data_IF_446030801062
#
_entry.id   IF_446030801062
#
_cell.length_a   1.000
_cell.length_b   1.000
_cell.length_c   1.000
_cell.angle_alpha   90.00
_cell.angle_beta   90.00
_cell.angle_gamma   90.00
#
_symmetry.space_group_name_H-M   'P 1'
#
loop_
_entity.id
_entity.type
_entity.pdbx_description
1 polymer ?
#
# COMPACT_ATOMS: atom_id res chain seq x y z
N UNK A 1 12.41 19.42 -18.76
CA UNK A 1 13.08 19.42 -17.18
C UNK A 1 13.56 21.22 -16.96
N UNK A 2 13.15 22.30 -16.64
CA UNK A 2 13.25 23.41 -16.10
C UNK A 2 14.76 22.93 -15.97
N UNK A 3 15.52 24.38 -16.51
CA UNK A 3 16.97 24.33 -15.69
C UNK A 3 17.26 24.03 -14.13
N UNK A 4 16.35 24.10 -13.29
CA UNK A 4 16.38 24.46 -11.86
C UNK A 4 15.88 22.84 -11.25
N UNK A 5 15.07 21.72 -12.07
CA UNK A 5 14.55 20.81 -11.67
C UNK A 5 15.57 19.78 -11.82
N UNK A 6 15.64 18.63 -10.79
CA UNK A 6 16.43 17.73 -10.40
C UNK A 6 15.76 16.45 -10.12
N UNK A 7 15.88 15.04 -10.40
CA UNK A 7 15.44 14.17 -9.64
C UNK A 7 16.36 14.26 -8.23
N UNK A 8 15.28 13.72 -7.90
CA UNK A 8 16.12 13.38 -5.78
C UNK A 8 15.26 12.22 -5.58
N UNK A 9 15.82 11.06 -5.24
CA UNK A 9 15.72 10.06 -4.68
C UNK A 9 14.84 10.21 -3.17
N UNK A 10 13.92 10.87 -2.87
CA UNK A 10 13.06 11.00 -1.48
C UNK A 10 12.07 10.34 -1.23
N UNK A 11 12.02 10.02 -0.34
CA UNK A 11 11.12 8.71 0.22
C UNK A 11 9.76 9.18 0.40
N UNK A 12 9.68 10.71 0.96
CA UNK A 12 8.27 11.60 0.66
C UNK A 12 9.19 12.82 0.30
N UNK A 13 7.97 13.70 -0.20
CA UNK A 13 8.49 14.83 -0.24
C UNK A 13 8.26 16.00 0.93
N UNK A 14 8.38 16.06 1.73
CA UNK A 14 8.21 16.90 2.89
C UNK A 14 7.43 17.62 2.89
N UNK A 15 7.01 18.64 2.18
CA UNK A 15 6.03 19.33 2.24
C UNK A 15 4.92 19.52 1.29
N UNK A 16 4.47 17.97 0.77
CA UNK A 16 3.64 17.53 0.02
C UNK A 16 2.30 18.21 1.03
N UNK A 17 1.45 18.73 0.23
CA UNK A 17 -0.20 18.99 0.54
C UNK A 17 -0.31 20.27 1.89
N UNK A 18 1.18 20.78 1.89
CA UNK A 18 1.19 21.81 2.89
C UNK A 18 0.75 23.11 2.35
N UNK A 19 -0.56 24.39 3.12
CA UNK A 19 -0.33 25.45 2.72
C UNK A 19 0.12 26.00 1.65
N UNK A 20 -0.06 26.50 0.33
CA UNK A 20 0.67 27.20 -0.20
C UNK A 20 1.22 26.79 -1.23
N UNK A 21 2.35 26.79 -1.87
CA UNK A 21 3.00 26.01 -3.47
C UNK A 21 3.54 24.92 -2.79
N UNK A 22 3.47 23.90 -3.82
CA UNK A 22 4.45 22.93 -3.19
C UNK A 22 4.55 22.18 -4.64
N UNK A 23 3.95 22.66 -5.77
CA UNK A 23 3.86 22.05 -7.25
C UNK A 23 4.28 22.87 -8.13
N UNK A 24 4.84 22.49 -9.02
CA UNK A 24 5.16 23.50 -10.22
C UNK A 24 5.06 23.13 -11.66
N UNK A 25 4.15 23.31 -12.45
CA UNK A 25 3.00 24.39 -11.92
C UNK A 25 2.63 24.51 -10.73
N UNK A 26 1.48 25.21 -10.26
CA UNK A 26 0.85 25.51 -9.22
C UNK A 26 -0.38 24.89 -9.35
N UNK A 27 -1.17 24.29 -8.88
CA UNK A 27 -2.39 23.50 -8.93
C UNK A 27 -3.09 24.23 -7.68
N UNK A 28 -4.67 24.19 -7.53
CA UNK A 28 -5.46 24.59 -6.52
C UNK A 28 -5.52 23.19 -5.95
N UNK A 29 -5.82 23.07 -4.51
CA UNK A 29 -5.77 21.59 -3.76
C UNK A 29 -7.44 20.88 -4.28
N UNK A 30 -7.49 20.03 -4.54
CA UNK A 30 -8.91 19.39 -4.34
C UNK A 30 -9.02 19.04 -6.24
N UNK A 31 -10.32 17.96 -6.35
CA UNK A 31 -10.20 18.03 -7.62
C UNK A 31 -11.17 16.42 -7.77
N UNK A 32 -11.80 16.30 -8.89
CA UNK A 32 -12.92 14.90 -8.86
C UNK A 32 -12.21 13.64 -8.78
N UNK A 33 -10.93 13.82 -8.93
CA UNK A 33 -10.26 12.18 -9.07
C UNK A 33 -10.05 11.73 -7.85
N UNK A 34 -9.48 12.71 -7.10
CA UNK A 34 -8.55 12.12 -5.72
C UNK A 34 -9.31 13.19 -4.33
N UNK A 35 -10.59 13.95 -4.72
CA UNK A 35 -11.00 14.65 -3.68
C UNK A 35 -10.14 14.92 -2.62
N UNK A 36 -9.07 15.43 -2.79
CA UNK A 36 -8.34 16.16 -1.44
C UNK A 36 -8.63 17.26 -0.76
N UNK A 37 -8.71 17.51 0.64
CA UNK A 37 -8.32 18.75 0.71
C UNK A 37 -6.90 19.34 0.48
N UNK A 38 -5.87 18.65 0.06
CA UNK A 38 -4.32 19.07 0.77
C UNK A 38 -3.94 19.13 -0.90
N UNK A 39 -3.95 17.77 -1.77
CA UNK A 39 -3.28 17.64 -2.64
C UNK A 39 -4.54 17.99 -3.98
N UNK A 40 -3.78 18.45 -5.34
CA UNK A 40 -4.19 18.90 -6.69
C UNK A 40 -4.50 17.37 -7.16
N UNK A 41 -5.36 17.00 -8.09
CA UNK A 41 -5.78 16.07 -8.75
C UNK A 41 -4.13 15.91 -9.93
N UNK A 42 -3.63 16.49 -10.06
CA UNK A 42 -2.51 17.16 -10.92
C UNK A 42 -1.18 16.40 -10.15
N UNK A 43 -1.13 15.84 -8.99
CA UNK A 43 0.02 15.03 -8.60
C UNK A 43 -0.18 13.76 -8.81
N UNK A 44 -1.46 13.05 -9.74
CA UNK A 44 -1.67 11.93 -9.67
C UNK A 44 -0.85 11.66 -11.49
N UNK A 45 0.05 10.74 -11.59
CA UNK A 45 0.03 10.53 -13.02
C UNK A 45 -0.75 10.40 -13.93
N UNK A 46 -0.79 10.63 -14.93
CA UNK A 46 -2.44 11.15 -16.05
C UNK A 46 -2.47 9.69 -16.30
N UNK A 47 -1.83 8.47 -16.44
CA UNK A 47 -2.15 7.25 -17.10
C UNK A 47 -3.66 6.80 -16.13
N UNK A 48 -4.67 6.71 -16.61
CA UNK A 48 -5.75 6.60 -16.29
C UNK A 48 -6.03 5.39 -15.11
N UNK A 49 -5.01 4.37 -14.79
CA UNK A 49 -5.17 3.74 -13.85
C UNK A 49 -5.15 4.05 -12.72
N UNK A 50 -4.56 5.21 -12.38
CA UNK A 50 -3.67 5.74 -10.73
C UNK A 50 -4.88 6.31 -10.68
N UNK A 51 -5.44 7.32 -11.52
CA UNK A 51 -7.02 8.06 -10.62
C UNK A 51 -8.20 7.12 -10.90
N UNK A 52 -8.11 6.56 -11.17
CA UNK A 52 -9.29 5.44 -11.47
C UNK A 52 -8.84 4.19 -10.12
N UNK A 53 -7.50 3.89 -9.66
CA UNK A 53 -7.77 3.04 -8.70
C UNK A 53 -7.71 4.17 -7.34
N UNK A 54 -7.11 5.34 -7.15
CA UNK A 54 -7.53 6.34 -5.94
C UNK A 54 -9.67 6.74 -6.20
N UNK A 55 -9.95 6.75 -6.74
CA UNK A 55 -11.47 6.69 -6.94
C UNK A 55 -12.20 5.17 -6.51
N UNK A 56 -11.57 4.26 -7.81
CA UNK A 56 -12.46 3.20 -6.80
C UNK A 56 -12.25 2.57 -5.27
N UNK A 57 -10.59 3.31 -4.74
CA UNK A 57 -10.91 2.67 -3.71
C UNK A 57 -11.72 3.62 -2.55
N UNK A 58 -11.68 5.05 -2.69
CA UNK A 58 -12.56 5.91 -1.82
C UNK A 58 -14.14 5.38 -2.15
N UNK A 59 -14.68 4.99 -3.24
CA UNK A 59 -15.69 4.61 -3.36
C UNK A 59 -16.27 3.18 -2.85
N UNK A 60 -15.28 2.60 -2.89
CA UNK A 60 -15.54 1.05 -1.83
C UNK A 60 -15.43 1.72 -0.37
N UNK A 61 -14.25 2.19 -0.34
CA UNK A 61 -14.33 2.20 1.39
C UNK A 61 -15.57 3.26 1.80
N UNK A 62 -16.58 3.77 1.07
CA UNK A 62 -17.56 5.07 1.51
C UNK A 62 -17.21 6.33 2.13
N UNK A 63 -15.78 6.37 2.32
CA UNK A 63 -15.27 7.68 2.91
C UNK A 63 -13.99 7.50 2.42
N UNK A 64 -13.21 8.80 2.36
CA UNK A 64 -11.71 9.78 2.01
C UNK A 64 -11.00 8.35 2.77
N UNK A 65 -9.44 7.69 2.31
CA UNK A 65 -9.00 7.15 3.18
C UNK A 65 -8.15 8.49 4.44
N UNK A 66 -7.80 7.26 5.29
CA UNK A 66 -7.24 8.60 6.42
C UNK A 66 -6.21 8.22 6.46
N UNK A 67 -5.22 9.44 6.60
CA UNK A 67 -3.40 9.08 6.82
C UNK A 67 -3.47 9.54 8.17
N UNK A 68 -3.53 9.04 9.34
CA UNK A 68 -2.96 10.02 10.52
C UNK A 68 -1.71 9.81 11.10
N UNK A 69 -0.63 10.55 11.57
CA UNK A 69 0.56 10.36 11.31
C UNK A 69 0.76 11.14 12.61
N UNK A 70 1.25 10.16 13.40
CA UNK A 70 1.77 10.93 15.08
C UNK A 70 2.18 12.06 14.72
N UNK A 71 2.10 13.52 15.45
CA UNK A 71 2.71 14.36 15.19
C UNK A 71 3.75 14.23 16.52
N UNK A 72 5.68 14.61 16.11
CA UNK A 72 6.67 14.63 17.05
C UNK A 72 6.05 16.25 18.11
N UNK A 73 6.25 15.52 19.27
CA UNK A 73 5.82 16.30 20.41
C UNK A 73 7.09 17.46 20.93
N UNK A 74 7.42 18.52 19.85
CA UNK A 74 8.68 19.33 20.88
C UNK A 74 7.95 20.09 21.82
N UNK A 75 9.33 21.16 22.63
CA UNK A 75 8.96 21.74 24.04
C UNK A 75 7.46 22.85 23.37
N UNK A 76 7.48 23.08 22.43
CA UNK A 76 6.43 24.35 21.53
C UNK A 76 5.63 23.82 21.04
N UNK A 77 5.50 22.73 20.43
CA UNK A 77 4.08 21.78 20.44
C UNK A 77 2.79 21.37 21.26
N UNK A 78 2.03 22.00 20.72
CA UNK A 78 0.72 22.43 21.82
C UNK A 78 0.34 20.65 22.02
N UNK A 79 -0.74 20.54 23.27
CA UNK A 79 -1.15 19.22 24.00
C UNK A 79 -2.45 19.66 24.31
N UNK A 80 -3.84 19.20 24.10
CA UNK A 80 -3.47 18.38 22.68
C UNK A 80 -3.11 19.10 21.30
N UNK A 81 -2.19 18.73 20.22
CA UNK A 81 -1.85 19.39 18.83
C UNK A 81 -3.36 19.14 17.91
N UNK A 82 -3.53 19.87 17.15
CA UNK A 82 -5.28 19.99 16.27
C UNK A 82 -3.97 20.55 15.60
N UNK A 83 -3.84 19.17 13.85
CA UNK A 83 -3.26 19.91 12.51
C UNK A 83 -4.00 20.88 12.26
N UNK A 84 -3.00 22.28 12.18
CA UNK A 84 -3.87 23.40 11.89
C UNK A 84 -4.32 24.00 10.21
N UNK A 85 -3.92 22.55 9.63
CA UNK A 85 -4.37 22.96 8.06
C UNK A 85 -5.48 22.27 7.66
N UNK A 86 -5.88 21.51 8.50
CA UNK A 86 -7.07 21.18 8.19
C UNK A 86 -8.28 22.10 8.40
N UNK A 87 -9.47 21.75 6.56
CA UNK A 87 -10.10 22.64 6.83
C UNK A 87 -11.43 22.18 7.04
N UNK A 88 -11.99 22.22 8.56
CA UNK A 88 -13.44 21.86 8.97
C UNK A 88 -14.49 22.30 8.28
N UNK A 89 -14.33 23.36 7.64
CA UNK A 89 -15.52 24.51 6.61
C UNK A 89 -16.03 23.84 5.69
N UNK A 90 -14.71 22.92 5.23
CA UNK A 90 -14.77 22.62 3.27
C UNK A 90 -16.30 21.73 3.38
N UNK A 91 -17.32 21.60 2.31
CA UNK A 91 -17.74 21.07 1.45
C UNK A 91 -18.33 20.65 0.17
N UNK A 92 -16.73 20.10 -0.47
CA UNK A 92 -16.54 20.45 -1.66
C UNK A 92 -17.21 18.93 -1.97
N UNK A 93 -17.32 17.79 -1.22
CA UNK A 93 -17.73 16.64 -1.55
C UNK A 93 -18.45 16.10 0.14
N UNK A 94 -18.88 15.23 -0.35
CA UNK A 94 -19.70 14.47 0.80
C UNK A 94 -18.85 13.95 2.02
N UNK A 95 -17.92 13.34 1.22
CA UNK A 95 -16.39 12.78 2.55
C UNK A 95 -15.86 13.77 3.39
N UNK A 96 -16.02 15.21 3.03
CA UNK A 96 -15.54 16.33 3.73
C UNK A 96 -16.15 16.35 5.54
N UNK A 97 -17.51 16.13 5.42
CA UNK A 97 -17.76 15.74 6.61
C UNK A 97 -17.66 14.82 7.38
N UNK A 98 -16.56 14.07 7.08
CA UNK A 98 -15.48 12.65 8.14
C UNK A 98 -14.71 13.84 9.20
N UNK A 99 -14.27 14.81 8.72
CA UNK A 99 -13.04 15.64 9.72
C UNK A 99 -14.08 16.37 11.05
N UNK A 100 -16.01 16.82 11.02
CA UNK A 100 -16.46 16.88 11.64
C UNK A 100 -16.80 15.91 12.24
N UNK A 101 -17.36 15.29 11.78
CA UNK A 101 -18.02 13.80 12.30
C UNK A 101 -17.80 12.39 12.62
N UNK A 102 -16.63 12.16 11.52
CA UNK A 102 -15.90 10.67 11.65
C UNK A 102 -14.98 10.59 12.03
N UNK A 103 -13.98 11.56 12.89
CA UNK A 103 -13.25 11.59 13.76
C UNK A 103 -11.99 11.21 12.61
N UNK A 104 -11.82 11.97 10.94
CA UNK A 104 -10.88 11.84 10.62
C UNK A 104 -9.42 11.95 11.01
N UNK A 105 -9.61 13.18 11.36
CA UNK A 105 -8.51 13.99 11.70
C UNK A 105 -8.83 14.17 13.56
N UNK A 106 -8.03 13.00 14.09
CA UNK A 106 -7.84 13.37 15.80
C UNK A 106 -6.24 13.95 16.20
N UNK A 107 -6.69 14.53 17.63
CA UNK A 107 -6.01 15.11 17.98
C UNK A 107 -4.35 14.58 17.95
N UNK A 108 -3.11 14.90 18.01
CA UNK A 108 -1.65 14.56 18.12
C UNK A 108 -1.42 13.97 16.61
N UNK A 109 -2.30 13.87 15.85
CA UNK A 109 -2.26 13.56 14.03
C UNK A 109 -2.11 14.42 13.05
N UNK A 110 -0.65 13.99 12.52
CA UNK A 110 -1.04 14.56 11.01
C UNK A 110 -1.88 14.13 10.42
N UNK A 111 -2.96 14.92 9.80
CA UNK A 111 -4.42 14.46 9.05
C UNK A 111 -3.86 14.63 7.48
N UNK A 112 -4.00 13.60 6.93
CA UNK A 112 -3.46 13.44 4.98
C UNK A 112 -5.03 12.45 4.92
N UNK A 113 -5.31 13.40 3.94
CA UNK A 113 -6.86 12.39 3.10
C UNK A 113 -6.61 11.86 1.34
N UNK A 114 -5.46 11.55 1.24
CA UNK A 114 -5.16 11.05 -0.57
C UNK A 114 -4.71 10.09 -0.34
N UNK A 115 -5.10 9.30 -1.32
CA UNK A 115 -3.93 8.32 -1.24
C UNK A 115 -2.29 8.60 -2.38
N UNK A 116 -1.95 9.86 -3.06
CA UNK A 116 -0.92 10.60 -3.00
C UNK A 116 -0.02 10.63 -1.64
N UNK A 117 -0.45 10.98 -0.32
CA UNK A 117 -0.08 10.61 0.83
C UNK A 117 0.86 9.78 1.02
N UNK A 118 0.50 8.32 0.23
CA UNK A 118 0.95 7.19 0.39
C UNK A 118 1.72 6.80 -0.75
N UNK A 119 1.14 6.50 -1.79
CA UNK A 119 1.64 6.41 -2.86
C UNK A 119 2.36 7.03 -3.88
N UNK A 120 2.33 7.97 -3.62
CA UNK A 120 3.41 9.40 -4.11
C UNK A 120 5.26 9.25 -3.10
N UNK A 121 5.25 8.26 -2.36
CA UNK A 121 6.14 7.53 -2.21
C UNK A 121 6.83 6.88 -2.66
N UNK A 122 7.88 7.37 -2.88
CA UNK A 122 9.39 6.29 -2.80
C UNK A 122 9.82 5.42 -2.51
N UNK A 123 10.81 4.15 -2.83
CA UNK A 123 11.43 3.37 -2.27
C UNK A 123 12.56 2.21 -2.94
N UNK A 124 12.89 1.32 -2.43
CA UNK A 124 13.89 0.61 -2.35
C UNK A 124 13.27 -0.50 -2.73
N UNK A 125 13.22 -1.61 -3.97
CA UNK A 125 12.67 -2.59 -4.23
C UNK A 125 13.79 -3.41 -4.99
N UNK A 126 14.04 -4.82 -4.47
CA UNK A 126 14.97 -6.04 -5.02
C UNK A 126 14.10 -6.73 -5.20
N UNK A 127 13.89 -7.72 -6.88
CA UNK A 127 13.65 -8.98 -7.17
C UNK A 127 15.12 -9.44 -7.73
N UNK A 128 14.70 -10.90 -6.71
CA UNK A 128 15.50 -12.16 -7.02
C UNK A 128 14.48 -12.88 -7.84
N UNK A 129 15.65 -13.65 -8.99
CA UNK A 129 15.17 -14.96 -9.58
C UNK A 129 15.75 -16.01 -8.69
N UNK A 130 14.57 -16.70 -8.63
CA UNK A 130 14.91 -18.36 -7.97
C UNK A 130 15.37 -19.10 -9.15
N UNK A 131 15.73 -20.18 -8.93
CA UNK A 131 16.22 -21.36 -9.41
C UNK A 131 14.75 -22.03 -10.01
N UNK A 132 13.96 -22.41 -8.75
CA UNK A 132 12.95 -22.79 -9.34
C UNK A 132 11.82 -22.30 -7.91
N UNK A 133 10.50 -22.97 -7.91
CA UNK A 133 9.37 -22.81 -7.09
C UNK A 133 9.50 -23.05 -5.92
N UNK A 134 10.34 -23.94 -5.51
CA UNK A 134 10.61 -24.58 -4.32
C UNK A 134 11.72 -23.65 -3.26
N UNK A 135 12.56 -23.17 -4.27
CA UNK A 135 14.10 -22.26 -3.98
C UNK A 135 13.35 -20.73 -3.54
N UNK A 136 12.05 -20.37 -4.17
CA UNK A 136 11.43 -19.40 -4.61
C UNK A 136 10.92 -18.86 -3.09
N UNK A 137 10.18 -20.03 -2.95
CA UNK A 137 8.99 -20.13 -2.08
C UNK A 137 10.03 -20.63 -0.17
N UNK A 138 11.06 -21.02 -0.57
CA UNK A 138 11.69 -20.77 0.76
C UNK A 138 12.65 -19.10 0.86
N UNK A 139 12.92 -18.64 -0.54
CA UNK A 139 13.91 -17.28 -0.01
C UNK A 139 12.68 -16.59 0.26
N UNK A 140 11.49 -16.61 -0.17
CA UNK A 140 10.18 -15.58 0.33
C UNK A 140 10.10 -16.08 1.93
N UNK A 141 9.96 -16.81 2.93
CA UNK A 141 10.01 -17.14 3.80
C UNK A 141 10.86 -16.86 4.90
N UNK A 142 12.63 -16.65 3.78
CA UNK A 142 13.50 -16.58 5.07
C UNK A 142 14.00 -15.04 4.92
N UNK A 143 13.40 -14.38 4.04
CA UNK A 143 13.41 -12.89 4.05
C UNK A 143 12.05 -11.78 4.84
N UNK A 144 10.95 -12.73 4.88
CA UNK A 144 9.82 -12.33 5.44
C UNK A 144 10.51 -11.56 6.84
N UNK A 145 10.69 -12.39 7.50
CA UNK A 145 11.28 -11.44 8.74
C UNK A 145 11.84 -10.63 8.89
N UNK A 146 12.87 -10.05 7.88
CA UNK A 146 13.79 -8.96 7.56
C UNK A 146 13.43 -8.04 7.05
N UNK A 147 11.72 -7.82 6.62
CA UNK A 147 10.98 -7.02 6.30
C UNK A 147 10.94 -6.19 7.39
N UNK A 148 10.52 -5.82 8.14
CA UNK A 148 10.46 -4.89 9.59
C UNK A 148 11.94 -4.51 10.14
N UNK A 149 12.47 -5.21 10.02
CA UNK A 149 14.27 -5.13 10.31
C UNK A 149 15.18 -4.35 9.49
N UNK A 150 14.93 -3.77 8.31
CA UNK A 150 15.55 -3.58 6.99
C UNK A 150 14.42 -2.12 6.99
N UNK A 151 13.38 -2.08 7.21
CA UNK A 151 12.29 -0.92 7.26
C UNK A 151 12.97 0.18 8.12
N UNK A 152 12.99 -0.29 9.48
CA UNK A 152 13.65 0.75 10.24
C UNK A 152 15.42 0.44 10.17
N UNK A 153 16.06 0.02 9.87
CA UNK A 153 17.41 0.09 9.05
C UNK A 153 17.51 1.17 8.08
N UNK A 154 16.53 1.70 7.29
CA UNK A 154 16.43 2.32 5.99
C UNK A 154 15.65 3.44 6.24
N UNK A 155 15.42 3.97 7.77
CA UNK A 155 14.36 5.19 7.48
C UNK A 155 14.56 6.03 7.08
N UNK A 156 13.78 6.62 6.08
CA UNK A 156 13.94 7.97 5.62
C UNK A 156 12.56 8.85 5.29
N UNK A 157 12.06 8.94 6.06
CA UNK A 157 10.43 9.43 6.43
C UNK A 157 10.04 10.12 8.01
N UNK A 158 11.16 11.20 8.12
CA UNK A 158 10.61 11.90 9.39
C UNK A 158 8.97 12.96 9.22
N UNK A 159 9.25 13.29 8.01
CA UNK A 159 8.49 14.48 8.00
C UNK A 159 7.50 14.72 6.87
N UNK A 160 6.18 14.55 7.61
CA UNK A 160 4.56 14.89 6.56
C UNK A 160 4.40 16.11 6.78
N UNK A 161 3.67 16.72 5.46
CA UNK A 161 2.81 17.63 5.44
C UNK A 161 3.67 18.93 5.49
N UNK A 162 4.88 19.03 6.14
CA UNK A 162 5.37 20.35 6.48
C UNK A 162 5.68 20.00 8.26
N UNK A 163 5.61 18.88 9.03
CA UNK A 163 5.36 18.44 10.30
C UNK A 163 6.05 17.82 10.72
N UNK A 164 7.11 17.81 11.76
CA UNK A 164 7.68 16.23 12.02
C UNK A 164 6.78 14.70 12.54
N UNK A 165 7.21 13.93 12.13
CA UNK A 165 6.48 12.82 12.09
C UNK A 165 7.52 12.09 13.90
N UNK A 166 6.07 11.34 14.76
CA UNK A 166 7.00 10.97 15.59
C UNK A 166 6.93 9.33 14.77
N UNK A 167 7.44 9.15 14.31
CA UNK A 167 7.77 7.88 13.50
C UNK A 167 8.66 8.72 12.02
N UNK A 168 9.97 7.31 11.30
CA UNK A 168 10.63 7.17 10.71
C UNK A 168 10.47 7.30 9.69
N UNK A 169 9.48 6.21 9.22
CA UNK A 169 9.30 5.33 8.29
C UNK A 169 8.05 5.46 7.47
N UNK A 170 7.95 5.18 6.38
CA UNK A 170 6.49 5.78 5.49
C UNK A 170 4.87 4.61 5.59
N UNK A 171 5.94 3.50 6.37
CA UNK A 171 4.93 1.96 5.62
C UNK A 171 3.36 2.14 6.21
N UNK A 172 3.19 2.33 6.95
CA UNK A 172 1.93 2.64 7.78
C UNK A 172 0.96 3.69 7.16
N UNK A 173 1.75 4.33 6.55
CA UNK A 173 1.31 5.34 5.80
C UNK A 173 0.75 5.39 4.47
N UNK A 174 1.15 4.53 3.36
CA UNK A 174 0.93 3.82 2.62
C UNK A 174 -0.13 2.82 2.34
N UNK A 175 0.23 2.42 3.47
CA UNK A 175 -0.89 0.77 3.89
C UNK A 175 -1.87 1.48 4.03
N UNK A 176 -2.70 2.85 5.15
CA UNK A 176 -3.38 3.96 5.22
C UNK A 176 -4.22 4.56 3.71
N UNK A 177 -3.35 4.98 3.18
CA UNK A 177 -3.51 5.69 1.85
C UNK A 177 -4.07 4.65 0.62
N UNK A 178 -4.12 3.04 0.91
CA UNK A 178 -5.11 1.75 -0.08
C UNK A 178 -5.70 1.57 0.70
N UNK A 179 -6.02 1.61 1.97
CA UNK A 179 -6.96 1.28 2.92
C UNK A 179 -8.20 1.03 2.10
N UNK A 180 -8.77 -0.10 1.30
CA UNK A 180 -10.35 0.33 0.76
C UNK A 180 -11.40 -0.55 1.61
N UNK A 181 -11.07 -0.47 2.64
CA UNK A 181 -12.06 -1.66 3.96
C UNK A 181 -12.92 -0.88 4.13
N UNK A 182 -13.96 -1.27 4.14
CA UNK A 182 -15.30 -0.83 4.77
C UNK A 182 -15.34 -0.78 6.25
N UNK A 183 -16.46 0.12 6.53
CA UNK A 183 -16.88 -0.34 8.19
C UNK A 183 -16.73 -1.77 8.18
N UNK A 184 -17.92 -1.96 7.75
CA UNK A 184 -17.66 -4.00 8.14
C UNK A 184 -16.95 -4.77 8.27
N UNK A 185 -15.53 -4.35 7.14
CA UNK A 185 -14.63 -5.07 7.29
C UNK A 185 -13.51 -4.41 8.12
N UNK A 186 -13.70 -3.20 8.67
CA UNK A 186 -12.69 -2.96 9.75
C UNK A 186 -13.47 -3.08 10.90
N UNK A 187 -14.42 -3.66 10.96
CA UNK A 187 -15.59 -4.06 12.38
C UNK A 187 -15.49 -3.19 12.85
N UNK A 188 -15.96 -1.94 12.41
CA UNK A 188 -16.84 -0.46 13.18
C UNK A 188 -18.34 -1.15 13.19
N UNK A 189 -18.77 -1.85 12.22
CA UNK A 189 -20.20 -2.16 12.02
C UNK A 189 -20.45 -3.69 12.12
N UNK A 190 -21.47 -4.04 12.42
CA UNK A 190 -21.39 -5.63 12.09
C UNK A 190 -21.45 -6.34 10.50
N UNK A 191 -21.24 -7.03 10.13
CA UNK A 191 -21.22 -7.74 9.11
C UNK A 191 -22.41 -8.42 8.58
N UNK A 192 -22.69 -7.27 7.33
CA UNK A 192 -24.18 -7.81 6.81
C UNK A 192 -23.73 -7.84 5.26
N UNK A 193 -23.30 -7.24 5.01
CA UNK A 193 -22.72 -7.30 3.06
C UNK A 193 -21.55 -7.60 2.99
N UNK A 194 -20.70 -7.31 3.67
CA UNK A 194 -19.67 -7.71 3.70
C UNK A 194 -19.19 -8.92 3.98
N UNK A 195 -18.04 -10.25 3.48
CA UNK A 195 -17.52 -11.37 3.85
C UNK A 195 -17.06 -11.66 4.94
N UNK A 196 -16.42 -10.65 5.62
CA UNK A 196 -15.29 -10.88 6.54
C UNK A 196 -14.83 -9.71 6.51
N UNK A 197 -14.56 -10.19 8.50
CA UNK A 197 -13.47 -8.81 9.27
C UNK A 197 -11.86 -9.17 8.97
N UNK A 198 -11.74 -8.35 8.34
CA UNK A 198 -10.22 -8.54 7.38
C UNK A 198 -9.19 -7.33 8.25
N UNK A 199 -8.02 -8.26 9.12
CA UNK A 199 -7.48 -7.38 10.06
C UNK A 199 -6.34 -6.45 9.55
N UNK A 200 -5.95 -6.53 7.86
CA UNK A 200 -4.62 -5.59 7.53
C UNK A 200 -5.54 -4.88 6.45
N UNK A 201 -4.42 -3.79 5.84
CA UNK A 201 -4.93 -3.25 4.53
C UNK A 201 -4.51 -4.64 3.43
N UNK A 202 -5.45 -4.06 1.94
CA UNK A 202 -4.37 -4.60 1.07
C UNK A 202 -3.07 -4.44 1.03
N UNK A 203 -2.60 -2.92 1.53
CA UNK A 203 -1.24 -2.81 1.57
C UNK A 203 -0.48 -3.34 2.78
N UNK A 204 -0.23 -4.34 3.63
CA UNK A 204 0.28 -4.43 5.00
C UNK A 204 1.45 -5.66 4.61
N UNK A 205 1.74 -5.89 5.89
CA UNK A 205 2.84 -7.13 5.97
C UNK A 205 2.25 -8.46 5.47
N UNK A 206 3.45 -8.76 4.91
CA UNK A 206 2.83 -10.77 4.36
C UNK A 206 2.19 -11.52 5.52
N UNK A 207 1.34 -12.14 5.91
CA UNK A 207 0.24 -13.03 5.97
C UNK A 207 0.35 -14.57 6.66
N UNK A 208 1.24 -15.12 5.36
CA UNK A 208 1.42 -16.25 5.36
C UNK A 208 3.11 -17.15 4.87
N UNK A 209 3.76 -17.77 5.19
CA UNK A 209 4.53 -18.57 5.49
C UNK A 209 4.53 -19.48 4.15
N UNK A 210 4.95 -19.91 3.19
CA UNK A 210 5.03 -20.34 1.79
C UNK A 210 5.66 -21.82 1.61
N UNK A 211 6.81 -22.02 2.17
CA UNK A 211 7.76 -22.85 2.45
C UNK A 211 7.33 -24.05 2.34
N UNK A 212 7.87 -25.06 1.98
CA UNK A 212 7.75 -26.62 2.14
C UNK A 212 8.75 -27.19 3.07
N UNK A 213 9.53 -26.16 3.19
CA UNK A 213 10.90 -26.84 3.96
C UNK A 213 9.96 -27.17 5.79
N UNK A 214 10.27 -28.85 6.12
CA UNK A 214 10.06 -29.16 7.11
C UNK A 214 10.42 -28.15 8.45
N UNK A 215 11.43 -27.10 8.34
CA UNK A 215 12.24 -26.37 9.49
C UNK A 215 10.67 -25.12 9.59
N UNK A 216 9.54 -25.05 8.46
CA UNK A 216 8.41 -24.26 8.93
C UNK A 216 7.55 -24.89 9.70
N UNK A 217 7.46 -23.70 11.50
CA UNK A 217 6.74 -24.79 11.92
C UNK A 217 5.52 -24.30 12.03
N UNK A 218 4.45 -25.28 12.74
CA UNK A 218 3.56 -24.53 12.63
C UNK A 218 2.67 -23.76 13.46
N UNK A 219 3.51 -23.00 14.49
CA UNK A 219 3.35 -22.18 15.38
C UNK A 219 3.64 -20.68 14.72
N UNK A 220 4.51 -20.91 13.37
CA UNK A 220 4.48 -19.35 12.52
C UNK A 220 3.25 -18.89 11.62
N UNK A 221 2.32 -19.99 11.44
CA UNK A 221 1.41 -19.58 10.53
C UNK A 221 0.26 -18.99 11.47
N UNK A 222 -0.14 -18.11 10.87
CA UNK A 222 -1.86 -17.31 11.30
C UNK A 222 -3.01 -18.03 11.83
N UNK A 223 -3.69 -18.16 12.94
CA UNK A 223 -4.72 -19.60 13.52
C UNK A 223 -5.72 -18.76 12.89
N UNK A 224 -5.98 -17.81 12.50
CA UNK A 224 -7.16 -16.40 12.47
C UNK A 224 -6.82 -15.93 10.99
N UNK A 225 -6.07 -16.76 10.49
CA UNK A 225 -5.90 -16.16 8.67
C UNK A 225 -7.54 -16.12 8.06
N UNK A 226 -7.69 -15.25 7.28
CA UNK A 226 -9.08 -14.79 6.58
C UNK A 226 -8.52 -15.21 5.27
N UNK A 227 -9.36 -16.28 4.94
CA UNK A 227 -9.07 -16.93 3.58
C UNK A 227 -10.69 -17.03 2.80
N UNK A 228 -10.27 -17.23 1.27
CA UNK A 228 -11.86 -18.04 0.98
C UNK A 228 -11.67 -19.38 0.72
N UNK A 229 -12.08 -20.08 1.57
CA UNK A 229 -12.00 -21.68 1.44
C UNK A 229 -12.66 -22.33 -0.02
N UNK A 230 -13.34 -21.73 -0.98
CA UNK A 230 -13.94 -22.25 -1.98
C UNK A 230 -12.88 -21.82 -3.14
N UNK A 231 -12.24 -21.08 -3.12
CA UNK A 231 -11.09 -20.25 -3.62
C UNK A 231 -9.63 -21.38 -3.47
N UNK A 232 -9.41 -22.23 -2.09
CA UNK A 232 -8.42 -22.51 -1.74
C UNK A 232 -8.86 -24.07 -1.88
N UNK A 233 -9.77 -24.57 -1.94
CA UNK A 233 -10.05 -25.93 -2.72
C UNK A 233 -10.15 -25.93 -4.05
N UNK A 234 -10.62 -25.18 -4.81
CA UNK A 234 -10.13 -24.97 -6.68
C UNK A 234 -8.72 -24.60 -6.77
N UNK A 235 -8.03 -24.07 -5.83
CA UNK A 235 -6.45 -23.87 -6.56
C UNK A 235 -5.61 -25.28 -5.94
N UNK A 236 -6.17 -26.34 -5.16
CA UNK A 236 -6.06 -27.33 -4.52
C UNK A 236 -5.91 -28.26 -5.47
N UNK A 237 -7.39 -28.69 -6.43
CA UNK A 237 -8.21 -29.20 -7.05
C UNK A 237 -6.91 -29.14 -8.48
N UNK A 238 -6.51 -27.78 -8.88
CA UNK A 238 -5.35 -27.28 -9.76
C UNK A 238 -4.48 -27.63 -9.72
N UNK A 239 -3.75 -28.76 -8.43
CA UNK A 239 -2.64 -29.00 -8.20
C UNK A 239 -1.78 -28.47 -7.62
N UNK A 240 -2.01 -27.33 -6.66
CA UNK A 240 -1.17 -26.47 -5.63
C UNK A 240 -1.31 -27.35 -4.49
N UNK A 241 -0.32 -27.25 -3.66
CA UNK A 241 0.31 -27.93 -2.34
C UNK A 241 -0.62 -26.96 -1.65
N UNK A 242 -1.21 -27.20 -0.15
CA UNK A 242 -2.15 -26.29 0.65
C UNK A 242 -1.74 -25.26 1.23
N UNK A 243 -0.05 -25.04 1.63
CA UNK A 243 0.28 -23.99 1.87
C UNK A 243 0.15 -23.03 1.18
N UNK A 244 0.75 -23.17 -0.58
CA UNK A 244 0.38 -21.92 -2.05
C UNK A 244 -1.08 -21.61 -1.91
N UNK A 245 -2.27 -22.94 -1.85
CA UNK A 245 -3.43 -22.36 -1.75
C UNK A 245 -3.95 -21.34 -1.44
N UNK A 246 -3.13 -21.72 0.28
CA UNK A 246 -3.47 -20.98 1.86
C UNK A 246 -3.33 -19.41 1.36
N UNK A 247 -2.12 -19.30 0.67
CA UNK A 247 -1.73 -18.28 0.43
C UNK A 247 -2.68 -17.29 -0.74
N UNK A 248 -2.84 -17.77 -2.05
CA UNK A 248 -3.40 -17.01 -3.16
C UNK A 248 -4.71 -17.05 -2.47
N UNK A 249 -5.58 -17.84 -1.69
CA UNK A 249 -6.88 -17.72 -1.44
C UNK A 249 -6.75 -16.63 -0.59
N UNK A 250 -5.92 -16.37 0.13
CA UNK A 250 -5.89 -15.03 1.20
C UNK A 250 -5.86 -14.01 -0.01
N UNK A 251 -4.99 -13.76 -0.42
CA UNK A 251 -4.72 -12.55 -1.26
C UNK A 251 -6.23 -12.25 -2.40
N UNK A 252 -6.81 -13.42 -2.67
CA UNK A 252 -8.36 -13.08 -3.41
C UNK A 252 -9.01 -12.99 -2.12
N UNK A 253 -9.08 -12.41 -1.40
CA UNK A 253 -10.43 -11.83 -0.11
C UNK A 253 -10.25 -10.82 -0.54
N UNK A 254 -9.73 -10.01 -1.50
CA UNK A 254 -9.30 -8.59 -2.03
C UNK A 254 -10.46 -8.90 -3.23
N UNK A 255 -11.46 -7.71 -3.49
CA UNK A 255 -12.15 -7.24 -4.80
C UNK A 255 -10.85 -6.52 -5.71
N UNK A 256 -11.34 -6.90 -6.79
CA UNK A 256 -10.51 -6.44 -8.08
C UNK A 256 -11.03 -4.88 -7.70
N UNK A 257 -10.02 -3.70 -7.92
CA UNK A 257 -9.99 -2.37 -7.94
C UNK A 257 -9.75 -1.77 -9.38
N UNK A 258 -9.01 -2.27 -10.48
CA UNK A 258 -9.25 -1.61 -11.50
C UNK A 258 -9.32 -2.78 -12.70
N UNK A 259 -9.86 -2.63 -13.43
CA UNK A 259 -9.66 -3.49 -14.47
C UNK A 259 -10.60 -2.61 -15.48
N UNK A 260 -9.78 -2.86 -16.89
CA UNK A 260 -10.51 -2.43 -17.92
C UNK A 260 -11.24 -2.95 -18.70
N UNK A 261 -12.12 -2.30 -19.33
CA UNK A 261 -13.57 -3.00 -19.94
C UNK A 261 -13.03 -3.78 -20.81
N UNK A 262 -11.92 -3.89 -21.66
CA UNK A 262 -11.17 -4.95 -22.98
C UNK A 262 -11.16 -5.93 -22.27
N UNK A 263 -10.60 -6.17 -21.04
CA UNK A 263 -10.34 -7.37 -20.43
C UNK A 263 -11.52 -8.01 -20.27
N UNK A 264 -12.86 -7.49 -19.83
CA UNK A 264 -14.02 -8.07 -19.87
C UNK A 264 -14.74 -9.11 -20.67
N UNK A 265 -14.44 -8.33 -21.98
CA UNK A 265 -15.20 -8.85 -23.31
C UNK A 265 -14.30 -10.63 -23.50
N UNK A 266 -13.42 -10.88 -23.24
CA UNK A 266 -13.23 -12.17 -23.52
C UNK A 266 -11.70 -12.81 -22.64
N UNK A 267 -12.89 -13.85 -22.15
CA UNK A 267 -11.17 -14.85 -21.19
C UNK A 267 -10.14 -15.27 -22.15
N UNK A 268 -9.24 -14.52 -21.81
CA UNK A 268 -7.89 -15.16 -22.42
C UNK A 268 -7.32 -16.05 -21.55
N UNK A 269 -7.34 -17.01 -21.72
CA UNK A 269 -6.91 -18.35 -21.15
C UNK A 269 -4.86 -18.01 -21.28
N UNK A 270 -4.44 -17.53 -22.01
CA UNK A 270 -2.96 -17.40 -22.25
C UNK A 270 -2.38 -15.84 -21.93
N UNK A 271 -3.61 -15.20 -20.91
CA UNK A 271 -2.82 -14.44 -20.13
C UNK A 271 -3.13 -14.47 -18.68
N UNK A 272 -2.34 -13.86 -18.04
CA UNK A 272 -2.53 -13.20 -16.77
C UNK A 272 -3.11 -11.95 -16.24
N UNK A 273 -3.70 -11.30 -16.92
CA UNK A 273 -4.07 -10.48 -16.40
C UNK A 273 -5.47 -10.37 -15.67
N UNK A 274 -6.20 -10.67 -15.28
CA UNK A 274 -6.96 -11.02 -14.39
C UNK A 274 -6.45 -11.76 -12.91
N UNK A 275 -5.42 -12.39 -13.32
CA UNK A 275 -4.38 -12.87 -11.90
C UNK A 275 -3.39 -11.47 -11.51
N UNK A 276 -3.13 -10.81 -12.31
CA UNK A 276 -2.56 -9.44 -12.21
C UNK A 276 -3.24 -8.70 -11.79
N UNK A 277 -4.22 -8.17 -11.76
CA UNK A 277 -5.41 -7.66 -10.97
C UNK A 277 -4.99 -7.45 -9.81
N UNK A 278 -5.73 -8.92 -8.87
CA UNK A 278 -5.56 -8.46 -8.00
C UNK A 278 -3.53 -9.53 -6.90
N UNK A 279 -3.04 -10.11 -7.41
CA UNK A 279 -1.81 -10.15 -7.00
C UNK A 279 -1.26 -8.51 -7.38
N UNK A 280 -0.77 -7.72 -8.23
CA UNK A 280 -0.07 -6.79 -8.52
C UNK A 280 -0.65 -5.39 -7.19
N UNK A 281 -2.57 -5.85 -6.76
CA UNK A 281 -2.92 -4.96 -6.04
C UNK A 281 -3.10 -5.11 -4.51
N UNK A 282 -2.46 -6.88 -4.18
CA UNK A 282 -2.05 -7.29 -2.93
C UNK A 282 -0.60 -6.52 -2.30
N UNK A 283 -0.12 -5.55 -1.85
CA UNK A 283 1.11 -4.87 -1.78
C UNK A 283 1.77 -5.46 -0.12
N UNK A 284 2.23 -6.25 -0.65
CA UNK A 284 2.95 -6.76 0.72
C UNK A 284 4.67 -6.51 0.93
N UNK A 285 5.43 -6.68 1.99
CA UNK A 285 6.76 -6.66 2.18
C UNK A 285 7.60 -7.66 1.18
N UNK A 286 7.02 -8.51 1.33
CA UNK A 286 7.67 -10.10 0.52
C UNK A 286 5.99 -10.01 -1.38
N UNK A 287 6.78 -10.15 -2.04
CA UNK A 287 5.96 -10.97 -3.21
C UNK A 287 6.55 -11.30 -3.73
N UNK A 288 5.29 -12.55 -3.81
CA UNK A 288 5.89 -13.71 -4.77
C UNK A 288 5.46 -14.03 -6.17
N UNK A 289 6.41 -14.09 -7.19
CA UNK A 289 5.98 -13.51 -8.53
C UNK A 289 6.11 -14.93 -9.63
N UNK A 290 5.08 -15.21 -9.14
CA UNK A 290 4.90 -16.28 -10.68
C UNK A 290 5.76 -16.28 -11.85
N UNK A 291 6.32 -16.96 -12.65
CA UNK A 291 6.23 -16.55 -13.73
C UNK A 291 4.99 -16.02 -14.92
N UNK A 292 5.41 -15.41 -15.95
CA UNK A 292 3.97 -14.96 -17.18
C UNK A 292 4.25 -16.48 -18.04
N UNK A 293 3.34 -16.22 -18.48
CA UNK A 293 2.34 -17.06 -19.55
C UNK A 293 3.76 -17.91 -20.23
N UNK A 294 4.32 -16.87 -20.96
CA UNK A 294 4.94 -17.27 -22.01
C UNK A 294 6.65 -17.75 -21.84
N UNK A 295 6.96 -17.85 -20.01
CA UNK A 295 7.49 -18.15 -19.16
C UNK A 295 9.30 -17.80 -19.67
N UNK A 296 9.21 -16.52 -20.29
CA UNK A 296 10.05 -15.51 -20.53
C UNK A 296 10.86 -15.30 -19.37
N UNK A 297 10.63 -15.59 -18.23
CA UNK A 297 11.45 -15.39 -16.79
C UNK A 297 11.12 -16.40 -15.91
N UNK A 298 11.66 -16.47 -14.78
CA UNK A 298 11.32 -17.51 -13.67
C UNK A 298 10.62 -17.15 -12.44
N UNK A 299 10.60 -17.68 -11.61
CA UNK A 299 10.04 -17.64 -10.20
C UNK A 299 10.96 -16.87 -9.23
N UNK A 300 9.92 -15.36 -9.00
CA UNK A 300 10.97 -14.08 -8.75
C UNK A 300 10.35 -13.95 -7.30
N UNK A 301 11.15 -13.33 -5.99
CA UNK A 301 10.80 -12.61 -4.69
C UNK A 301 11.17 -11.60 -4.78
N UNK A 302 10.44 -10.76 -4.59
CA UNK A 302 10.62 -9.30 -4.56
C UNK A 302 10.59 -8.67 -2.73
N UNK A 303 11.23 -8.48 -2.76
CA UNK A 303 11.54 -7.57 -1.09
C UNK A 303 11.43 -6.09 -1.22
N UNK A 304 10.21 -5.49 -0.91
CA UNK A 304 9.77 -4.12 -0.57
C UNK A 304 9.62 -3.33 0.53
N UNK A 305 10.22 -3.76 1.32
CA UNK A 305 10.19 -2.55 2.58
C UNK A 305 10.91 -1.70 2.63
N UNK A 306 12.28 -1.52 2.14
CA UNK A 306 13.08 -0.38 1.95
C UNK A 306 12.67 1.02 1.93
N UNK A 307 12.94 1.92 2.41
CA UNK A 307 12.88 3.51 2.05
C UNK A 307 14.20 3.69 1.29
N UNK A 308 13.82 4.43 0.19
CA UNK A 308 14.79 4.82 -0.85
C UNK A 308 15.74 6.11 -0.41
N UNK A 309 16.93 6.12 -0.59
CA UNK A 309 17.97 6.15 0.25
C UNK A 309 18.24 7.80 -0.24
N UNK A 310 19.22 8.66 -0.70
CA UNK A 310 18.86 10.34 -0.53
C UNK A 310 20.37 9.93 -2.37
N UNK A 311 21.63 8.69 -1.70
CA UNK A 311 22.72 8.90 -2.81
C UNK A 311 22.23 7.27 -3.27
N UNK A 312 22.61 7.43 -4.69
CA UNK A 312 23.00 6.12 -5.31
C UNK A 312 23.95 5.18 -4.55
N UNK A 313 24.82 5.36 -3.92
CA UNK A 313 25.75 4.89 -2.85
C UNK A 313 25.27 4.10 -1.83
N UNK A 314 24.15 4.70 -1.50
CA UNK A 314 23.65 3.91 -0.19
C UNK A 314 22.55 2.77 -0.98
N UNK A 315 21.89 3.76 -1.89
CA UNK A 315 20.66 2.71 -2.23
C UNK A 315 21.74 1.53 -3.16
N UNK A 316 22.88 1.55 -3.84
CA UNK A 316 23.41 0.21 -3.99
C UNK A 316 23.87 -0.52 -3.25
N UNK A 317 24.43 -0.01 -1.98
CA UNK A 317 24.89 -0.74 -0.79
C UNK A 317 23.66 -1.73 -0.35
N UNK A 318 22.46 -1.15 0.20
CA UNK A 318 21.34 -1.90 0.60
C UNK A 318 20.89 -2.70 -0.54
N UNK A 319 20.77 -2.66 -2.03
CA UNK A 319 20.85 -3.26 -2.98
C UNK A 319 21.53 -4.75 -3.08
N UNK A 320 23.34 -4.43 -2.45
CA UNK A 320 24.40 -5.69 -2.49
C UNK A 320 24.37 -6.17 -1.59
N UNK A 321 23.52 -5.65 -0.14
CA UNK A 321 23.31 -6.26 0.95
C UNK A 321 22.17 -7.39 0.67
N UNK A 322 21.42 -7.18 0.08
CA UNK A 322 20.08 -8.04 0.03
C UNK A 322 20.35 -9.42 -0.90
#
# INVERSE_FOLDING_TARGET
>A
MHANEYPITLTTFPRIGCPGDFTEPYYPPSGPKLRSQFVPDEIANPHIRFPTLAANIRWRRGRKVQVNVPVFHDRNTPNPWRDPTVNYDLHNWPEDEDVRTGGAAPDNFIHMDAMAFGMGSCCLQITFQAKNITEGRKMYDQLSPLGPILLALTAATPVYKGFLANTDVRWNQISRAVDCRTPEELGEKPLKNDRWRIPKSRYASNSTYISTDPRLRPEYLSPDLVIDEDIKAKLMEGGMDDRLATHFAHLFIRDPIVVFEEDLQELDLGKTDHFENLQSTNWQHMRFKPPPADNSIGWRVEFRPMEIQLTDFENAAFSVFM
#
